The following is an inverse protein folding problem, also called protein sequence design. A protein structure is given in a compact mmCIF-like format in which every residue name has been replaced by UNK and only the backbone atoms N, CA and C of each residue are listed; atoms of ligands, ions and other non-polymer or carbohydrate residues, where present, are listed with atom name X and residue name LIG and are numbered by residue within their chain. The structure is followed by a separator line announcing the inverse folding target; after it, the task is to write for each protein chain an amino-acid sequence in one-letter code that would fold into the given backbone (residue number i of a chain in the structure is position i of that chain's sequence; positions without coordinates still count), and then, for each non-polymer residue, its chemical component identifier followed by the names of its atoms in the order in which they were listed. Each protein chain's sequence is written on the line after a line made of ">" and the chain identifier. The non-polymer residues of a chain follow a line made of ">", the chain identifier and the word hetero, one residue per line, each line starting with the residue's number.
data_IF_699710175147
#
_entry.id   IF_699710175147
#
_cell.length_a   1.000
_cell.length_b   1.000
_cell.length_c   1.000
_cell.angle_alpha   90.00
_cell.angle_beta   90.00
_cell.angle_gamma   90.00
#
_symmetry.space_group_name_H-M   'P 1'
#
loop_
_entity.id
_entity.type
_entity.pdbx_description
1 polymer ?
#
# COMPACT_ATOMS: atom_id res chain seq x y z
N UNK A 1 5.15 -2.82 -31.03
CA UNK A 1 4.71 -3.36 -29.93
C UNK A 1 5.42 -3.81 -29.00
N UNK A 2 6.03 -3.38 -28.47
CA UNK A 2 6.84 -4.13 -27.49
C UNK A 2 6.44 -5.37 -26.94
N UNK A 3 7.19 -6.76 -26.58
CA UNK A 3 6.73 -8.11 -26.51
C UNK A 3 6.86 -7.88 -25.40
N UNK A 4 5.88 -7.70 -24.44
CA UNK A 4 4.95 -8.00 -23.22
C UNK A 4 6.15 -9.08 -22.61
N UNK A 5 6.54 -8.87 -20.91
CA UNK A 5 7.11 -9.65 -20.29
C UNK A 5 6.26 -10.92 -19.67
N UNK A 6 6.24 -11.90 -20.10
CA UNK A 6 4.99 -12.80 -19.48
C UNK A 6 4.85 -13.14 -17.97
N UNK A 7 6.25 -13.26 -17.33
CA UNK A 7 6.41 -12.99 -16.24
C UNK A 7 5.53 -11.96 -15.26
N UNK A 8 5.69 -10.78 -15.32
CA UNK A 8 5.47 -9.42 -15.14
C UNK A 8 3.72 -9.36 -15.57
N UNK A 9 3.29 -9.74 -16.74
CA UNK A 9 1.96 -9.97 -17.05
C UNK A 9 1.23 -10.89 -16.09
N UNK A 10 1.61 -12.22 -16.01
CA UNK A 10 1.29 -13.31 -14.90
C UNK A 10 1.36 -12.38 -13.18
N UNK A 11 2.26 -11.69 -12.62
CA UNK A 11 2.36 -11.43 -11.66
C UNK A 11 1.38 -10.20 -11.21
N UNK A 12 0.78 -9.26 -12.51
CA UNK A 12 0.02 -8.75 -12.72
C UNK A 12 -1.60 -9.04 -12.43
N UNK A 13 -1.79 -9.89 -12.60
CA UNK A 13 -3.10 -10.53 -12.64
C UNK A 13 -3.01 -11.37 -11.46
N UNK A 14 -2.29 -11.61 -10.66
CA UNK A 14 -2.32 -12.58 -9.14
C UNK A 14 -2.16 -11.37 -8.48
N UNK A 15 -1.69 -10.27 -8.73
CA UNK A 15 -1.59 -8.92 -7.71
C UNK A 15 -3.29 -8.61 -7.60
N UNK A 16 -3.74 -8.42 -9.22
CA UNK A 16 -5.24 -7.89 -9.51
C UNK A 16 -5.61 -8.70 -9.00
N UNK A 17 -5.90 -9.98 -8.30
CA UNK A 17 -6.87 -10.87 -7.97
C UNK A 17 -8.75 -11.49 -8.83
N UNK A 18 -9.37 -10.93 -8.03
CA UNK A 18 -10.98 -11.23 -8.48
C UNK A 18 -11.16 -10.09 -9.98
N UNK A 19 -10.40 -8.92 -9.86
CA UNK A 19 -10.40 -8.16 -10.96
C UNK A 19 -9.30 -8.69 -12.21
N UNK A 20 -8.35 -8.78 -11.56
CA UNK A 20 -7.22 -9.24 -12.83
C UNK A 20 -7.29 -10.56 -13.66
N UNK A 21 -7.80 -11.73 -13.45
CA UNK A 21 -8.74 -12.22 -14.00
C UNK A 21 -9.24 -11.54 -15.05
N UNK A 22 -9.92 -10.95 -14.84
CA UNK A 22 -10.93 -10.35 -16.21
C UNK A 22 -10.20 -9.37 -16.66
N UNK A 23 -9.33 -8.66 -16.23
CA UNK A 23 -8.83 -7.09 -16.90
C UNK A 23 -7.50 -7.77 -18.41
N UNK A 24 -7.86 -7.63 -19.28
CA UNK A 24 -6.74 -7.55 -20.50
C UNK A 24 -5.86 -6.63 -20.01
N UNK A 25 -4.75 -7.40 -19.86
CA UNK A 25 -3.30 -6.49 -19.47
C UNK A 25 -2.61 -6.83 -21.05
N UNK A 26 -2.15 -5.28 -21.53
CA UNK A 26 -1.48 -5.34 -22.41
C UNK A 26 -0.34 -4.04 -22.15
N UNK A 27 0.25 -3.50 -22.94
CA UNK A 27 1.72 -2.77 -22.82
C UNK A 27 0.91 -1.01 -21.90
N UNK A 28 -0.55 -1.02 -22.05
CA UNK A 28 -0.81 0.04 -21.84
C UNK A 28 -1.31 0.10 -20.42
N UNK A 29 -1.93 -1.29 -19.71
CA UNK A 29 -2.40 -1.64 -18.33
C UNK A 29 -1.44 -1.00 -17.29
N UNK A 30 -1.49 -0.06 -16.46
CA UNK A 30 -1.37 0.40 -15.40
C UNK A 30 -0.44 -0.78 -14.45
N UNK A 31 -1.46 -2.35 -14.22
CA UNK A 31 -0.99 -2.90 -13.92
C UNK A 31 0.23 -3.99 -14.28
N UNK A 32 0.47 -3.14 -15.83
CA UNK A 32 1.76 -3.99 -16.20
C UNK A 32 2.95 -3.01 -16.17
N UNK A 33 2.92 -1.95 -16.86
CA UNK A 33 3.99 -0.82 -16.65
C UNK A 33 4.21 -0.21 -15.58
N UNK A 34 3.90 -0.27 -14.51
CA UNK A 34 4.02 0.02 -13.06
C UNK A 34 5.10 -0.89 -12.15
N UNK A 35 5.16 -1.90 -13.31
CA UNK A 35 6.24 -3.26 -12.95
C UNK A 35 7.41 -3.44 -13.89
N UNK A 36 7.08 -3.49 -15.11
CA UNK A 36 7.76 -3.66 -16.52
C UNK A 36 9.03 -3.30 -16.44
N UNK A 37 9.28 -2.22 -15.82
CA UNK A 37 10.58 -1.36 -16.30
C UNK A 37 11.48 -1.63 -14.60
N UNK A 38 10.85 -1.84 -13.49
CA UNK A 38 11.60 -1.50 -12.49
C UNK A 38 11.36 -3.21 -11.87
N UNK A 39 10.28 -4.60 -12.19
CA UNK A 39 11.00 -5.88 -11.49
C UNK A 39 12.16 -6.86 -12.55
N UNK A 40 12.94 -7.45 -12.36
CA UNK A 40 13.58 -8.05 -12.84
C UNK A 40 12.53 -9.28 -12.96
N UNK A 41 12.86 -10.61 -13.58
CA UNK A 41 11.50 -11.93 -14.24
C UNK A 41 12.43 -13.28 -12.69
N UNK A 42 13.29 -12.64 -12.19
CA UNK A 42 13.53 -13.69 -10.98
C UNK A 42 12.58 -13.33 -9.68
N UNK A 43 12.29 -12.02 -9.62
CA UNK A 43 12.27 -10.76 -8.17
C UNK A 43 10.43 -11.63 -8.66
N UNK A 44 10.28 -11.65 -9.86
CA UNK A 44 8.20 -11.82 -10.32
C UNK A 44 8.61 -12.89 -10.13
N UNK A 45 9.35 -14.20 -10.54
CA UNK A 45 8.70 -15.59 -9.75
C UNK A 45 8.79 -15.65 -8.50
N UNK A 46 9.57 -15.13 -7.47
CA UNK A 46 9.20 -15.08 -5.70
C UNK A 46 8.32 -14.57 -5.41
N UNK A 47 7.70 -12.82 -6.20
CA UNK A 47 6.64 -12.43 -5.68
C UNK A 47 5.37 -13.50 -6.62
N UNK A 48 5.73 -14.28 -7.65
CA UNK A 48 4.12 -15.13 -8.09
C UNK A 48 4.37 -16.42 -7.29
N UNK A 49 5.64 -16.51 -6.89
CA UNK A 49 5.64 -17.87 -5.62
C UNK A 49 5.22 -17.36 -4.35
N UNK A 50 5.44 -16.21 -3.96
CA UNK A 50 4.52 -16.04 -2.68
C UNK A 50 2.98 -16.16 -2.29
N UNK A 51 2.32 -16.07 -3.64
CA UNK A 51 0.92 -15.54 -3.65
C UNK A 51 0.50 -14.88 -3.14
N UNK A 52 -0.96 -14.14 -3.61
CA UNK A 52 -1.78 -12.89 -2.77
C UNK A 52 -1.85 -13.01 -1.50
N UNK A 53 -1.86 -11.96 -0.48
CA UNK A 53 -2.28 -12.38 0.69
C UNK A 53 -1.85 -13.49 1.86
N UNK A 54 -0.80 -13.67 1.57
CA UNK A 54 -0.57 -14.60 2.27
C UNK A 54 0.96 -14.06 2.67
N UNK A 55 1.59 -14.15 4.60
CA UNK A 55 2.84 -14.22 5.30
C UNK A 55 3.85 -15.88 4.37
N UNK A 56 4.42 -15.05 4.37
CA UNK A 56 5.78 -16.07 3.84
C UNK A 56 6.78 -15.97 4.56
N UNK A 57 7.47 -16.84 4.92
CA UNK A 57 9.49 -16.74 5.42
C UNK A 57 10.08 -16.98 4.12
N UNK A 58 11.13 -16.17 4.42
CA UNK A 58 12.32 -16.64 3.10
C UNK A 58 12.64 -17.68 2.63
N UNK A 59 12.94 -18.47 3.92
CA UNK A 59 13.04 -19.78 3.91
C UNK A 59 11.75 -20.39 2.95
N UNK A 60 10.64 -20.33 2.97
CA UNK A 60 9.45 -20.83 2.20
C UNK A 60 9.93 -20.18 0.47
N UNK A 61 10.04 -19.21 0.59
CA UNK A 61 10.07 -18.31 -1.17
C UNK A 61 11.33 -19.01 -1.52
N UNK A 62 12.84 -19.40 -1.01
CA UNK A 62 13.94 -20.15 -1.40
C UNK A 62 13.41 -21.46 -1.92
N UNK A 63 12.54 -22.07 -0.98
CA UNK A 63 12.30 -23.55 -1.22
C UNK A 63 11.35 -24.21 -2.59
N UNK A 64 10.29 -22.46 -2.77
CA UNK A 64 9.43 -22.58 -3.59
C UNK A 64 10.12 -21.89 -4.50
N UNK A 65 11.14 -21.56 -4.89
CA UNK A 65 11.53 -21.15 -6.01
C UNK A 65 13.06 -21.69 -6.50
N UNK A 66 13.35 -22.74 -5.59
CA UNK A 66 14.55 -23.93 -5.86
C UNK A 66 15.55 -22.84 -5.78
N UNK A 67 16.00 -22.21 -4.81
CA UNK A 67 17.07 -21.13 -4.31
C UNK A 67 17.15 -21.22 -2.89
N UNK A 68 18.67 -21.14 -2.54
CA UNK A 68 18.97 -20.61 -1.06
C UNK A 68 18.84 -19.60 -0.32
N UNK A 69 18.47 -19.51 1.25
CA UNK A 69 17.95 -18.01 1.70
C UNK A 69 19.13 -17.11 1.48
N UNK A 70 20.15 -17.35 1.15
CA UNK A 70 20.93 -16.42 0.69
C UNK A 70 20.70 -15.57 -0.47
N UNK A 71 20.36 -16.84 -1.88
CA UNK A 71 20.16 -15.99 -3.18
C UNK A 71 18.96 -15.30 -3.28
N UNK A 72 17.62 -15.53 -2.17
CA UNK A 72 16.83 -14.77 -3.04
C UNK A 72 16.93 -13.55 -1.42
N UNK A 73 17.31 -13.63 -0.47
CA UNK A 73 17.39 -12.26 0.26
C UNK A 73 17.27 -10.83 -0.50
N UNK A 74 18.59 -10.95 -1.67
CA UNK A 74 19.13 -9.38 -2.17
C UNK A 74 17.20 -9.39 -3.23
N UNK A 75 16.33 -10.08 -4.24
CA UNK A 75 15.29 -10.65 -4.51
C UNK A 75 14.40 -10.12 -3.67
N UNK A 76 14.17 -10.33 -2.32
CA UNK A 76 13.46 -10.11 -1.23
C UNK A 76 13.56 -8.50 -1.02
N UNK A 77 14.78 -8.45 -0.67
CA UNK A 77 15.65 -6.58 0.04
C UNK A 77 14.80 -5.94 -1.67
N UNK A 78 14.95 -5.75 -2.63
CA UNK A 78 14.32 -5.11 -3.46
C UNK A 78 12.96 -5.23 -3.73
N UNK A 79 12.11 -6.57 -3.86
CA UNK A 79 10.72 -6.46 -3.89
C UNK A 79 10.09 -5.91 -2.62
N UNK A 80 10.83 -5.56 -1.35
CA UNK A 80 10.19 -4.67 -0.07
C UNK A 80 10.32 -3.29 -0.75
N UNK A 81 12.36 -2.66 -1.02
CA UNK A 81 12.17 -1.45 -2.00
C UNK A 81 11.33 -0.81 -2.62
N UNK A 82 11.08 -1.67 -3.34
CA UNK A 82 9.66 -1.46 -4.67
C UNK A 82 8.30 -1.19 -4.16
N UNK A 83 8.21 -1.83 -3.00
CA UNK A 83 6.51 -1.63 -2.38
C UNK A 83 5.97 -3.15 -2.87
N UNK A 84 6.20 -4.31 -3.33
CA UNK A 84 5.62 -5.28 -3.72
C UNK A 84 5.14 -6.30 -2.82
N UNK A 85 6.33 -6.06 -1.70
CA UNK A 85 6.22 -6.73 -0.33
C UNK A 85 6.14 -6.13 0.96
N UNK A 86 5.04 -6.38 1.49
CA UNK A 86 5.45 -5.82 2.90
C UNK A 86 6.27 -6.66 3.91
N UNK A 87 7.08 -6.19 4.42
CA UNK A 87 7.95 -7.27 5.30
C UNK A 87 7.47 -6.57 6.48
N UNK A 88 7.44 -7.60 7.63
CA UNK A 88 7.27 -7.35 9.00
C UNK A 88 7.54 -8.51 9.94
N UNK A 89 7.88 -8.44 10.91
CA UNK A 89 8.44 -9.25 11.97
C UNK A 89 7.63 -10.15 12.54
N UNK A 90 7.50 -11.22 12.46
CA UNK A 90 6.47 -12.17 13.25
C UNK A 90 6.89 -13.21 14.58
N UNK A 91 6.31 -12.42 15.56
CA UNK A 91 7.16 -12.52 16.61
C UNK A 91 6.61 -14.18 17.24
N UNK A 92 5.98 -14.62 16.59
CA UNK A 92 5.74 -16.39 17.43
C UNK A 92 6.85 -17.03 16.44
N UNK A 93 7.04 -16.76 15.28
CA UNK A 93 8.11 -17.30 14.11
C UNK A 93 9.68 -16.99 14.46
N UNK A 94 9.80 -16.04 15.10
CA UNK A 94 10.98 -14.99 15.71
C UNK A 94 11.89 -14.60 14.22
N UNK A 95 11.28 -14.47 13.01
CA UNK A 95 11.99 -14.30 12.09
C UNK A 95 10.70 -13.56 11.45
N UNK A 96 11.42 -12.43 10.02
CA UNK A 96 10.71 -11.87 9.24
C UNK A 96 9.74 -12.37 8.06
N UNK A 97 8.55 -12.00 8.14
CA UNK A 97 7.28 -12.47 6.99
C UNK A 97 7.66 -11.25 5.83
N UNK A 98 7.41 -12.18 4.36
CA UNK A 98 6.63 -11.51 3.46
C UNK A 98 5.28 -11.55 2.81
N UNK A 99 4.65 -10.25 2.68
CA UNK A 99 3.32 -10.29 2.44
C UNK A 99 2.99 -9.67 0.97
N UNK A 100 2.38 -10.12 0.14
CA UNK A 100 1.98 -9.32 -0.70
C UNK A 100 0.58 -8.88 -0.95
N UNK A 101 0.30 -7.66 -1.11
CA UNK A 101 -0.88 -7.00 -0.94
C UNK A 101 -1.52 -6.76 -2.78
N UNK A 102 -2.82 -5.99 -2.53
CA UNK A 102 -2.77 -5.91 -3.76
C UNK A 102 -2.90 -4.52 -4.50
N UNK A 103 -2.98 -4.28 -5.78
CA UNK A 103 -2.65 -3.02 -5.98
C UNK A 103 -2.92 -1.57 -5.54
N UNK A 104 -4.15 -1.58 -5.20
CA UNK A 104 -4.67 -0.21 -4.32
C UNK A 104 -5.98 -0.53 -3.31
N UNK A 105 -5.90 -0.27 -1.96
CA UNK A 105 -4.84 -0.09 -1.27
C UNK A 105 -3.77 -1.23 -1.11
N UNK A 106 -2.61 -0.66 -1.37
CA UNK A 106 -1.03 -1.73 -0.93
C UNK A 106 -0.15 -1.30 -1.94
N UNK A 107 0.17 -2.49 -3.30
CA UNK A 107 1.18 -1.46 -3.52
C UNK A 107 2.01 0.00 -4.24
N UNK A 108 0.94 0.36 -4.86
CA UNK A 108 0.93 1.43 -5.32
C UNK A 108 0.98 2.41 -4.76
N UNK A 109 0.58 2.80 -3.68
CA UNK A 109 0.98 3.39 -2.38
C UNK A 109 2.56 3.47 -1.82
N UNK A 110 2.58 2.27 -1.63
CA UNK A 110 4.55 1.64 -1.41
C UNK A 110 5.54 2.32 -2.00
N UNK A 111 4.76 1.65 -3.38
CA UNK A 111 5.70 2.61 -5.04
C UNK A 111 5.90 4.33 -5.16
N UNK A 112 4.65 4.93 -5.03
CA UNK A 112 5.03 6.30 -4.96
C UNK A 112 5.58 6.69 -3.64
N UNK A 113 5.48 6.38 -2.49
CA UNK A 113 6.07 6.67 -1.39
C UNK A 113 7.55 6.78 -1.32
N UNK A 114 7.79 5.52 -1.83
CA UNK A 114 9.25 5.57 -2.63
C UNK A 114 10.01 6.73 -3.32
N UNK A 115 10.66 7.74 -2.39
CA UNK A 115 10.94 8.74 -3.36
C UNK A 115 11.83 8.24 -4.52
N UNK A 116 13.06 7.62 -4.24
CA UNK A 116 13.97 8.13 -5.40
C UNK A 116 13.49 7.00 -6.46
N UNK A 117 12.45 5.78 -6.32
CA UNK A 117 12.08 4.88 -7.01
C UNK A 117 10.91 5.96 -7.93
N UNK A 118 10.13 6.77 -7.45
CA UNK A 118 9.48 7.72 -8.49
C UNK A 118 9.91 8.72 -8.74
N UNK A 119 11.43 9.06 -8.66
CA UNK A 119 11.73 10.27 -9.28
C UNK A 119 12.41 9.33 -10.46
N UNK A 120 12.80 8.09 -10.43
CA UNK A 120 13.72 7.32 -11.73
C UNK A 120 12.44 6.93 -12.80
N UNK A 121 11.31 6.27 -11.57
CA UNK A 121 10.12 5.58 -12.97
C UNK A 121 8.91 6.42 -12.20
N UNK A 122 8.37 7.26 -13.07
CA UNK A 122 7.62 8.46 -12.94
C UNK A 122 6.15 7.92 -13.34
N UNK A 123 6.65 6.77 -14.60
CA UNK A 123 5.44 5.98 -14.80
C UNK A 123 4.51 5.17 -13.55
N UNK A 124 5.18 5.60 -12.45
CA UNK A 124 4.55 4.75 -11.37
C UNK A 124 3.58 5.66 -10.98
N UNK A 125 3.63 6.94 -10.68
CA UNK A 125 2.79 7.95 -10.31
C UNK A 125 1.60 8.37 -10.83
N UNK A 126 2.00 7.63 -12.28
CA UNK A 126 0.92 7.51 -13.38
C UNK A 126 -0.25 6.27 -13.20
N UNK A 127 1.05 5.42 -13.29
CA UNK A 127 -0.14 4.30 -13.14
C UNK A 127 -0.97 4.20 -11.58
N UNK A 128 -0.42 4.84 -10.69
CA UNK A 128 -1.61 4.88 -9.50
C UNK A 128 -2.51 5.68 -9.48
N UNK A 129 -2.70 7.06 -10.04
CA UNK A 129 -3.56 7.47 -10.31
C UNK A 129 -4.69 6.96 -11.41
N UNK A 130 -4.50 6.10 -12.70
CA UNK A 130 -4.99 5.50 -13.92
C UNK A 130 -5.38 4.29 -13.16
N UNK A 131 -4.75 3.67 -12.12
CA UNK A 131 -5.47 1.91 -11.74
C UNK A 131 -6.15 2.42 -10.94
N UNK A 132 -6.54 3.10 -9.74
CA UNK A 132 -7.27 3.67 -8.89
C UNK A 132 -8.72 4.11 -9.51
N UNK A 133 -8.62 5.39 -10.43
CA UNK A 133 -9.35 5.44 -11.49
C UNK A 133 -10.36 4.18 -11.93
N UNK A 134 -9.29 3.65 -12.63
CA UNK A 134 -10.20 2.95 -13.52
C UNK A 134 -11.04 1.48 -12.32
N UNK A 135 -10.40 1.20 -11.41
CA UNK A 135 -11.02 0.14 -10.86
C UNK A 135 -12.24 0.91 -10.01
N UNK A 136 -12.05 2.21 -9.75
CA UNK A 136 -13.38 3.11 -9.31
C UNK A 136 -14.55 2.77 -9.94
N UNK A 137 -14.17 2.88 -11.51
CA UNK A 137 -15.01 2.81 -12.81
C UNK A 137 -15.76 1.56 -13.05
N UNK A 138 -15.00 0.50 -13.11
CA UNK A 138 -15.38 -0.93 -13.04
C UNK A 138 -15.87 -1.45 -12.10
N UNK A 139 -15.67 -1.12 -10.72
CA UNK A 139 -16.23 -1.42 -8.95
C UNK A 139 -17.68 -0.98 -8.62
N UNK A 140 -17.59 0.23 -9.02
CA UNK A 140 -18.51 1.03 -8.30
C UNK A 140 -19.63 0.92 -8.21
N UNK A 141 -20.46 0.05 -9.74
CA UNK A 141 -21.68 -0.34 -9.70
C UNK A 141 -21.63 -1.54 -8.80
N UNK A 142 -20.65 -2.07 -8.47
CA UNK A 142 -20.47 -3.61 -7.81
C UNK A 142 -20.56 -3.52 -6.54
N UNK A 143 -19.93 -2.41 -5.78
CA UNK A 143 -19.74 -1.87 -4.24
C UNK A 143 -21.28 -1.52 -4.18
N UNK A 144 -21.66 -2.22 -2.63
CA UNK A 144 -22.85 -1.64 -1.88
C UNK A 144 -22.75 -0.32 -1.26
N UNK A 145 -23.81 0.09 -1.32
CA UNK A 145 -24.29 1.67 -0.84
C UNK A 145 -23.43 1.90 0.40
N UNK A 146 -23.16 2.85 0.83
CA UNK A 146 -22.21 2.62 2.07
C UNK A 146 -20.91 2.06 2.21
N UNK A 147 -20.26 1.08 1.40
CA UNK A 147 -18.89 0.24 1.48
C UNK A 147 -17.75 0.82 0.54
N UNK A 148 -16.85 0.49 0.33
CA UNK A 148 -15.90 0.92 -0.28
C UNK A 148 -14.34 0.24 0.36
N UNK A 149 -13.34 0.27 -0.43
CA UNK A 149 -12.10 -0.50 -0.29
C UNK A 149 -11.29 0.70 0.99
N UNK A 150 -12.22 2.21 0.65
CA UNK A 150 -11.64 3.29 1.78
C UNK A 150 -12.97 3.88 2.61
N UNK A 151 -12.68 4.01 3.72
CA UNK A 151 -13.65 4.42 4.99
C UNK A 151 -13.01 5.59 5.49
N UNK A 152 -14.17 6.53 5.86
CA UNK A 152 -14.05 7.91 6.24
C UNK A 152 -14.15 7.31 8.01
N UNK A 153 -12.89 7.80 8.32
CA UNK A 153 -13.37 7.91 9.85
C UNK A 153 -13.33 9.63 9.82
N UNK A 154 -14.71 9.94 10.72
CA UNK A 154 -15.34 11.26 11.09
C UNK A 154 -14.41 12.31 12.44
N UNK A 155 -14.16 13.72 11.84
CA UNK A 155 -13.61 13.98 12.81
C UNK A 155 -14.20 13.70 14.54
N UNK A 156 -13.19 13.30 15.15
CA UNK A 156 -13.67 12.66 16.57
C UNK A 156 -14.57 13.69 17.34
N UNK A 157 -14.28 15.02 17.28
CA UNK A 157 -15.16 16.02 18.15
C UNK A 157 -16.66 16.22 17.77
N UNK A 158 -16.72 15.92 16.40
CA UNK A 158 -17.80 16.00 15.86
C UNK A 158 -18.70 14.63 16.25
N UNK A 159 -18.22 13.84 16.88
CA UNK A 159 -19.35 12.52 17.28
C UNK A 159 -19.19 12.98 18.77
N UNK A 160 -19.11 14.24 19.50
CA UNK A 160 -19.46 14.42 20.85
C UNK A 160 -21.12 14.32 20.92
N UNK A 161 -21.75 13.92 22.14
CA UNK A 161 -23.18 14.34 22.52
C UNK A 161 -23.91 13.34 21.37
N UNK A 162 -23.53 12.60 20.18
CA UNK A 162 -24.41 11.65 19.68
C UNK A 162 -23.99 10.12 20.33
N UNK A 163 -25.80 9.74 20.74
CA UNK A 163 -25.53 8.56 21.38
C UNK A 163 -25.62 7.01 20.34
N UNK A 164 -24.78 5.87 20.78
CA UNK A 164 -24.62 4.89 20.54
C UNK A 164 -23.50 5.31 19.00
N UNK A 165 -22.60 5.77 19.44
CA UNK A 165 -21.22 5.72 18.32
C UNK A 165 -20.59 4.41 18.46
N UNK A 166 -19.86 4.22 17.72
CA UNK A 166 -19.21 2.92 17.92
C UNK A 166 -17.82 3.23 18.14
N UNK A 167 -16.92 2.63 18.93
CA UNK A 167 -15.45 2.93 19.03
C UNK A 167 -14.67 2.89 17.81
N UNK A 168 -14.89 2.34 17.14
CA UNK A 168 -14.59 2.14 15.55
C UNK A 168 -14.75 3.43 14.51
N UNK A 169 -15.74 4.05 15.16
CA UNK A 169 -15.72 5.53 14.30
C UNK A 169 -14.80 6.87 14.91
N UNK A 170 -13.86 6.20 16.48
CA UNK A 170 -13.09 6.82 16.52
C UNK A 170 -11.61 6.89 16.40
N UNK A 171 -10.80 8.27 15.65
CA UNK A 171 -9.57 7.81 15.41
C UNK A 171 -8.70 7.52 17.00
N UNK A 172 -9.43 8.43 17.99
CA UNK A 172 -8.59 7.88 19.17
C UNK A 172 -8.49 6.16 19.45
N UNK A 173 -9.42 5.23 18.79
CA UNK A 173 -9.62 4.03 19.38
C UNK A 173 -8.26 3.05 18.35
N UNK A 174 -7.72 3.58 17.30
CA UNK A 174 -6.76 3.22 16.18
C UNK A 174 -5.26 3.79 16.95
N UNK A 175 -5.47 4.88 17.68
CA UNK A 175 -4.34 5.49 18.20
C UNK A 175 -4.43 5.09 19.02
N UNK A 176 -4.90 4.29 20.25
CA UNK A 176 -4.64 2.79 21.84
C UNK A 176 -4.38 2.15 21.05
N UNK A 177 -4.97 1.35 19.71
CA UNK A 177 -4.90 -0.49 19.92
C UNK A 177 -3.58 -0.60 19.52
N UNK A 178 -2.80 0.62 18.65
CA UNK A 178 -1.41 0.21 18.10
C UNK A 178 -0.39 0.89 18.78
N UNK A 179 0.98 0.86 18.91
CA UNK A 179 1.99 1.16 20.03
C UNK A 179 3.12 1.78 18.75
N UNK A 180 3.06 1.31 17.54
CA UNK A 180 3.73 2.23 16.78
C UNK A 180 3.64 2.79 15.85
N UNK A 181 3.73 3.75 15.35
CA UNK A 181 3.21 4.89 14.19
C UNK A 181 4.58 5.73 13.44
N UNK A 182 4.13 5.95 12.09
CA UNK A 182 5.09 6.05 10.91
C UNK A 182 4.23 7.22 10.62
N UNK A 183 5.18 8.79 9.80
CA UNK A 183 4.17 9.43 8.72
C UNK A 183 5.23 9.53 7.73
N UNK A 184 4.75 9.22 6.54
CA UNK A 184 5.46 9.56 5.35
C UNK A 184 4.21 10.73 4.94
N UNK A 185 4.95 11.25 3.55
CA UNK A 185 4.41 12.16 2.65
C UNK A 185 3.02 11.32 1.92
N UNK A 186 2.28 12.49 1.66
CA UNK A 186 0.90 11.70 1.79
C UNK A 186 0.94 10.88 0.17
N UNK A 187 0.53 9.38 -0.46
CA UNK A 187 0.70 8.73 -1.59
C UNK A 187 0.25 9.08 -2.34
N UNK A 188 -1.31 9.58 -2.45
CA UNK A 188 -2.08 10.23 -3.45
C UNK A 188 -1.84 11.66 -4.27
N UNK A 189 -0.89 12.30 -2.69
CA UNK A 189 -0.75 13.81 -3.55
C UNK A 189 1.22 13.43 -3.92
N UNK A 190 1.71 12.90 -3.56
CA UNK A 190 2.56 12.34 -4.22
C UNK A 190 2.34 11.85 -5.81
N UNK A 191 1.48 10.76 -6.45
CA UNK A 191 0.53 10.89 -7.68
C UNK A 191 0.36 12.00 -7.91
N UNK A 192 -0.65 12.43 -7.52
CA UNK A 192 -0.64 13.79 -8.45
C UNK A 192 -0.07 14.68 -8.85
N UNK A 193 0.97 14.47 -7.67
CA UNK A 193 2.08 15.77 -8.10
C UNK A 193 3.32 15.14 -9.03
N UNK A 194 3.19 14.15 -8.69
CA UNK A 194 4.87 13.43 -10.06
C UNK A 194 4.00 13.56 -11.68
N UNK A 195 2.93 13.55 -11.44
CA UNK A 195 2.02 13.80 -12.90
C UNK A 195 1.71 15.29 -13.39
N UNK A 196 1.82 15.99 -12.80
CA UNK A 196 1.81 17.53 -12.77
C UNK A 196 0.60 18.22 -12.36
N UNK A 197 -0.53 17.15 -11.81
CA UNK A 197 -2.00 18.05 -11.96
C UNK A 197 -1.68 18.35 -10.24
N UNK A 198 -1.01 17.93 -9.01
CA UNK A 198 -1.24 18.67 -7.93
C UNK A 198 -2.31 18.51 -7.17
N UNK A 199 -2.72 18.61 -5.76
CA UNK A 199 -3.60 18.49 -5.18
C UNK A 199 -3.58 19.80 -4.49
N UNK A 200 -3.16 21.05 -4.40
CA UNK A 200 -3.38 22.04 -3.56
C UNK A 200 -3.57 21.80 -2.05
N UNK A 201 -3.55 20.79 -1.51
CA UNK A 201 -3.74 20.79 -0.03
C UNK A 201 -1.65 20.03 0.31
N UNK A 202 -1.83 20.42 1.78
CA UNK A 202 0.01 19.83 2.15
C UNK A 202 -0.09 18.40 2.24
N UNK A 203 1.06 18.03 1.23
CA UNK A 203 1.77 16.50 0.75
C UNK A 203 2.15 16.21 2.07
N UNK A 204 3.48 16.76 3.01
CA UNK A 204 4.17 16.86 3.55
C UNK A 204 3.48 16.04 5.07
N UNK A 205 4.06 14.71 5.21
CA UNK A 205 3.76 14.48 6.76
C UNK A 205 2.31 14.48 7.04
N UNK A 206 1.61 13.62 6.22
CA UNK A 206 0.41 13.76 6.18
C UNK A 206 -0.40 12.33 6.19
N UNK A 207 0.57 11.30 5.35
CA UNK A 207 -0.01 9.79 5.53
C UNK A 207 0.22 9.20 6.79
N UNK A 208 -0.29 8.35 8.27
CA UNK A 208 0.22 8.14 8.92
C UNK A 208 0.02 6.55 9.02
N UNK A 209 0.56 5.68 9.00
CA UNK A 209 0.83 4.53 9.23
C UNK A 209 1.17 4.06 10.73
N UNK A 210 0.51 3.01 11.18
CA UNK A 210 0.05 2.16 12.18
C UNK A 210 0.40 0.92 12.33
N UNK A 211 1.37 0.09 13.61
CA UNK A 211 1.68 -1.41 13.65
C UNK A 211 2.63 -2.06 12.60
N UNK A 212 1.43 -3.19 11.83
CA UNK A 212 2.56 -3.38 11.09
C UNK A 212 3.18 -2.71 9.77
N UNK A 213 2.20 -1.70 9.29
CA UNK A 213 2.54 -0.86 8.42
C UNK A 213 3.52 0.43 8.45
N UNK A 214 3.33 0.73 10.03
CA UNK A 214 4.69 1.61 10.29
C UNK A 214 5.97 0.88 10.54
N UNK A 215 5.58 -0.33 10.93
CA UNK A 215 7.39 -1.10 11.47
C UNK A 215 8.00 -0.89 9.68
N UNK A 216 6.86 -1.54 8.59
CA UNK A 216 7.54 -1.63 7.72
C UNK A 216 7.90 -0.28 6.69
N UNK A 217 7.20 0.35 6.93
CA UNK A 217 7.52 1.80 6.35
C UNK A 217 8.88 2.79 6.95
N UNK A 218 9.20 2.61 8.29
CA UNK A 218 10.31 2.69 9.09
C UNK A 218 11.31 1.89 8.73
N UNK A 219 11.24 0.77 8.74
CA UNK A 219 12.52 -0.12 7.77
C UNK A 219 12.65 0.02 6.54
N UNK A 220 11.62 0.37 5.83
CA UNK A 220 12.25 0.71 4.18
C UNK A 220 12.57 2.04 4.24
N UNK A 221 12.87 2.97 4.75
CA UNK A 221 13.05 4.21 4.87
C UNK A 221 11.80 5.19 4.16
N UNK A 222 10.61 4.69 4.22
CA UNK A 222 9.57 5.73 3.19
C UNK A 222 8.38 6.51 4.65
N UNK A 223 9.28 6.29 5.88
CA UNK A 223 8.51 7.20 6.38
C UNK A 223 9.73 7.11 7.70
N UNK A 224 8.63 8.62 8.37
CA UNK A 224 9.79 8.74 9.73
C UNK A 224 9.09 8.29 10.76
N UNK A 225 9.32 7.37 12.07
CA UNK A 225 9.03 7.24 12.80
C UNK A 225 8.45 8.29 13.97
N UNK A 226 7.31 8.03 14.59
CA UNK A 226 6.49 9.24 15.47
C UNK A 226 5.88 8.83 16.63
N UNK A 227 5.87 9.13 17.73
CA UNK A 227 5.17 9.14 18.78
C UNK A 227 3.85 9.11 18.89
N UNK A 228 2.90 8.77 19.24
CA UNK A 228 1.14 8.93 19.53
C UNK A 228 0.96 10.39 19.47
N UNK A 229 1.51 11.09 20.43
CA UNK A 229 1.12 12.44 20.61
C UNK A 229 1.70 13.45 19.52
N UNK A 230 2.48 12.77 18.19
CA UNK A 230 2.90 12.97 17.50
C UNK A 230 2.14 12.97 16.50
N UNK A 231 1.45 11.82 16.61
CA UNK A 231 0.13 11.55 15.53
C UNK A 231 -1.07 12.36 15.82
N UNK A 232 -1.60 12.44 17.12
CA UNK A 232 -2.55 13.87 17.65
C UNK A 232 -2.28 14.92 16.72
N UNK A 233 -1.00 15.44 17.00
CA UNK A 233 -0.64 16.67 16.39
C UNK A 233 -1.38 16.97 15.17
N UNK A 234 -0.32 15.89 13.97
CA UNK A 234 -0.47 15.66 12.49
C UNK A 234 -1.97 15.75 12.60
N UNK A 235 -2.88 14.89 12.72
CA UNK A 235 -4.22 14.52 12.92
C UNK A 235 -4.85 16.00 12.74
N UNK A 236 -4.72 16.69 13.89
CA UNK A 236 -5.08 17.85 14.55
C UNK A 236 -4.92 19.19 13.37
N UNK A 237 -3.69 19.19 13.31
CA UNK A 237 -3.23 19.83 11.73
C UNK A 237 -4.18 19.75 10.90
N UNK A 238 -4.08 18.18 10.50
CA UNK A 238 -4.61 17.75 9.22
C UNK A 238 -6.41 18.53 9.23
N UNK A 239 -7.40 18.05 9.94
CA UNK A 239 -8.24 18.63 10.60
C UNK A 239 -8.37 20.20 10.07
N UNK A 240 -7.95 20.93 11.03
CA UNK A 240 -7.25 22.18 10.83
C UNK A 240 -7.53 23.28 9.69
N UNK A 241 -7.01 21.68 8.04
CA UNK A 241 -6.44 22.22 7.22
C UNK A 241 -7.99 21.55 6.45
N UNK A 242 -8.65 21.48 6.85
CA UNK A 242 -9.98 20.65 5.99
C UNK A 242 -9.68 19.50 5.70
N UNK A 243 -8.91 18.26 6.25
CA UNK A 243 -9.03 16.84 5.88
C UNK A 243 -9.69 16.41 6.42
N UNK A 244 -10.27 15.15 5.89
CA UNK A 244 -10.86 14.31 6.68
C UNK A 244 -10.06 12.75 6.63
N UNK A 245 -10.33 12.24 7.45
CA UNK A 245 -9.35 10.92 7.65
C UNK A 245 -9.92 10.01 7.05
N UNK A 246 -9.29 9.42 6.14
CA UNK A 246 -9.72 8.07 5.41
C UNK A 246 -9.11 6.47 5.62
N UNK A 247 -9.30 5.93 5.89
CA UNK A 247 -8.69 4.13 6.31
C UNK A 247 -8.97 3.29 4.90
N UNK A 248 -8.32 2.04 5.15
CA UNK A 248 -8.61 0.50 4.45
C UNK A 248 -9.79 0.02 5.28
N UNK A 249 -10.54 -0.58 4.02
CA UNK A 249 -11.88 -1.61 4.59
C UNK A 249 -12.28 -2.51 3.83
N UNK A 250 -10.68 -3.11 3.79
CA UNK A 250 -10.61 -4.02 3.14
C UNK A 250 -10.45 -5.62 3.88
N UNK A 251 -9.90 -5.72 4.91
CA UNK A 251 -9.65 -6.45 5.70
C UNK A 251 -10.06 -7.05 7.24
N UNK A 252 -10.75 -5.95 8.01
CA UNK A 252 -11.22 -6.15 9.04
C UNK A 252 -11.63 -4.18 9.23
N UNK A 253 -12.88 -3.80 9.82
CA UNK A 253 -13.13 -2.33 9.75
C UNK A 253 -11.63 -1.69 10.10
N UNK A 254 -10.92 -1.21 9.77
CA UNK A 254 -9.84 0.04 9.94
C UNK A 254 -8.57 -0.87 9.96
N UNK A 255 -8.24 -2.11 9.55
CA UNK A 255 -7.37 -3.14 9.18
C UNK A 255 -6.89 -3.39 7.78
N UNK A 256 -5.08 -3.35 7.28
CA UNK A 256 -4.88 -3.08 6.05
C UNK A 256 -3.49 -3.45 6.65
#
# INVERSE_FOLDING_TARGET
>A
MAQLRPKIVKLAKIIGGVTGITTRIDENAPEYYCMAGILTDEEADVAIAAGLRKERTAAYLARKVGKTVQEVQPLLDNLVYYGIFRRSHNETLGEDTYYMQIFAPGILEMMVNQKELLDTHPEVGRAFEEYTRNLAANMGAMIPDGYGLMRVIPVESALEGIPGVNEFERISHYLDKYDRFSVSPCSCRASRTSIGDGCGHLDEDMCIQMGKGAEHYIRSGRAKEITREQALEIIKRAEENGLMHDMVNIEEPGES
#
